data_IF_397940655480
#
_entry.id   IF_397940655480
#
_cell.length_a   1.000
_cell.length_b   1.000
_cell.length_c   1.000
_cell.angle_alpha   90.00
_cell.angle_beta   90.00
_cell.angle_gamma   90.00
#
_symmetry.space_group_name_H-M   'P 1'
#
loop_
_entity.id
_entity.type
_entity.pdbx_description
1 polymer ?
#
# COMPACT_ATOMS: atom_id res chain seq x y z
N UNK A 1 15.54 -10.03 -2.24
CA UNK A 1 14.27 -10.35 -2.63
C UNK A 1 13.75 -9.27 -3.69
N UNK A 2 12.79 -9.65 -4.11
CA UNK A 2 12.39 -9.03 -5.56
C UNK A 2 11.43 -7.99 -5.45
N UNK A 3 11.62 -6.82 -5.63
CA UNK A 3 10.36 -5.68 -5.66
C UNK A 3 9.09 -6.13 -6.06
N UNK A 4 9.05 -6.60 -7.22
CA UNK A 4 7.53 -7.57 -7.70
C UNK A 4 7.31 -8.31 -6.58
N UNK A 5 8.29 -8.90 -6.07
CA UNK A 5 7.14 -9.97 -4.47
C UNK A 5 6.91 -9.06 -3.40
N UNK A 6 7.66 -8.55 -3.49
CA UNK A 6 7.34 -7.23 -2.00
C UNK A 6 5.80 -6.46 -2.17
N UNK A 7 6.37 -6.16 -3.20
CA UNK A 7 4.35 -5.38 -3.97
C UNK A 7 3.27 -6.12 -4.09
N UNK A 8 3.73 -7.54 -4.48
CA UNK A 8 2.57 -8.64 -4.57
C UNK A 8 2.10 -8.63 -3.17
N UNK A 9 3.24 -8.45 -2.21
CA UNK A 9 2.66 -9.08 -1.02
C UNK A 9 1.95 -7.98 0.02
N UNK A 10 2.40 -6.93 -0.36
CA UNK A 10 2.06 -5.71 0.21
C UNK A 10 0.39 -5.04 -0.57
N UNK A 11 -0.26 -5.48 -1.54
CA UNK A 11 -1.08 -5.61 -2.30
C UNK A 11 -2.37 -6.59 -1.67
N UNK A 12 -1.37 -7.59 -1.43
CA UNK A 12 -2.91 -8.17 -1.18
C UNK A 12 -3.28 -8.15 0.65
N UNK A 13 -2.01 -8.04 1.55
CA UNK A 13 -2.57 -6.73 2.76
C UNK A 13 -2.73 -5.75 3.02
N UNK A 14 -3.05 -4.77 1.43
CA UNK A 14 -3.85 -3.37 1.17
C UNK A 14 -5.19 -3.90 1.06
N UNK A 15 -5.49 -5.13 0.61
CA UNK A 15 -6.91 -5.47 -0.04
C UNK A 15 -7.41 -6.04 1.23
N UNK A 16 -6.49 -6.69 1.81
CA UNK A 16 -7.28 -7.56 3.11
C UNK A 16 -7.48 -6.47 3.91
N UNK A 17 -6.60 -5.58 4.32
CA UNK A 17 -6.92 -4.35 5.38
C UNK A 17 -8.21 -3.53 5.46
N UNK A 18 -8.40 -3.48 3.40
CA UNK A 18 -9.52 -2.66 3.19
C UNK A 18 -10.86 -3.19 3.56
N UNK A 19 -10.69 -4.60 3.16
CA UNK A 19 -11.93 -5.64 3.19
C UNK A 19 -12.60 -5.45 4.73
N UNK A 20 -11.36 -5.28 5.82
CA UNK A 20 -11.73 -5.31 7.23
C UNK A 20 -12.13 -4.19 7.52
N UNK A 21 -11.40 -2.87 6.73
CA UNK A 21 -11.98 -1.48 7.29
C UNK A 21 -13.64 -1.69 6.82
N UNK A 22 -13.85 -2.17 5.86
CA UNK A 22 -14.95 -2.09 4.82
C UNK A 22 -16.09 -2.93 5.92
N UNK A 23 -16.02 -3.79 6.51
CA UNK A 23 -16.77 -4.41 7.05
C UNK A 23 -16.76 -4.29 8.43
N UNK A 24 -16.14 -3.36 9.18
CA UNK A 24 -16.24 -2.69 10.33
C UNK A 24 -16.72 -1.45 10.28
N UNK A 25 -16.71 -0.85 9.13
CA UNK A 25 -18.09 0.38 9.07
C UNK A 25 -19.18 0.39 8.40
N UNK A 26 -19.25 -1.16 8.06
CA UNK A 26 -20.81 -1.95 7.84
C UNK A 26 -21.63 -2.33 9.20
N UNK A 27 -20.60 -3.37 9.52
CA UNK A 27 -21.15 -4.27 10.78
C UNK A 27 -21.08 -3.60 12.20
N UNK A 28 -20.06 -2.70 11.95
CA UNK A 28 -19.96 -1.99 13.57
C UNK A 28 -20.01 -0.72 13.77
N UNK A 29 -20.77 -0.07 13.58
CA UNK A 29 -20.37 1.70 13.49
C UNK A 29 -20.20 2.11 14.15
N UNK A 30 -20.42 1.86 15.45
CA UNK A 30 -19.93 2.44 16.86
C UNK A 30 -18.74 1.47 16.90
N UNK A 31 -18.13 1.42 16.03
CA UNK A 31 -16.50 1.13 16.56
C UNK A 31 -15.47 1.83 17.03
N UNK A 32 -14.38 1.78 17.97
CA UNK A 32 -13.85 2.40 18.66
C UNK A 32 -12.95 3.08 16.81
N UNK A 33 -13.18 4.42 17.13
CA UNK A 33 -12.71 5.34 16.02
C UNK A 33 -11.86 5.29 15.68
N UNK A 34 -10.82 5.03 16.99
CA UNK A 34 -9.52 5.31 17.08
C UNK A 34 -8.57 3.83 15.97
N UNK A 35 -9.30 2.85 16.36
CA UNK A 35 -8.90 1.44 15.57
C UNK A 35 -9.17 1.79 14.43
N UNK A 36 -10.40 2.51 14.23
CA UNK A 36 -10.80 2.38 12.54
C UNK A 36 -9.73 3.57 11.87
N UNK A 37 -9.44 4.69 12.66
CA UNK A 37 -8.05 5.76 12.38
C UNK A 37 -6.96 4.86 12.03
N UNK A 38 -6.88 3.96 13.02
CA UNK A 38 -5.39 3.77 13.00
C UNK A 38 -5.39 2.61 11.89
N UNK A 39 -6.47 1.88 11.69
CA UNK A 39 -6.02 0.43 10.21
C UNK A 39 -6.16 1.63 8.54
N UNK A 40 -7.16 3.08 8.69
CA UNK A 40 -6.86 3.31 7.80
C UNK A 40 -5.76 4.28 7.72
N UNK A 41 -4.90 4.43 8.51
CA UNK A 41 -3.78 5.11 8.70
C UNK A 41 -2.62 3.99 7.95
N UNK A 42 -2.84 2.39 8.28
CA UNK A 42 -1.84 1.70 7.81
C UNK A 42 -1.66 1.47 6.50
N UNK A 43 -3.49 1.67 6.42
CA UNK A 43 -3.56 1.18 4.83
C UNK A 43 -3.18 2.48 3.86
N UNK A 44 -3.02 3.80 4.52
CA UNK A 44 -2.43 4.54 3.54
C UNK A 44 -0.84 4.16 3.52
N UNK A 45 -0.42 3.80 4.59
CA UNK A 45 1.17 3.18 4.52
C UNK A 45 1.45 2.57 3.45
N UNK A 46 0.99 1.32 3.33
CA UNK A 46 0.69 0.06 2.58
C UNK A 46 1.03 0.59 1.07
N UNK A 47 -0.43 1.48 0.79
CA UNK A 47 -0.14 2.30 -0.12
C UNK A 47 0.68 2.85 -1.01
N UNK A 48 1.46 3.92 0.30
CA UNK A 48 2.59 4.74 -0.18
C UNK A 48 3.95 3.73 -0.51
N UNK A 49 4.05 2.53 0.20
CA UNK A 49 5.04 1.81 -0.12
C UNK A 49 5.06 1.09 -1.27
N UNK A 50 3.33 0.99 -1.89
CA UNK A 50 3.29 0.18 -2.81
C UNK A 50 3.75 1.15 -3.88
N UNK A 51 3.73 2.35 -3.82
CA UNK A 51 4.03 3.61 -5.02
C UNK A 51 5.49 3.22 -5.20
N UNK A 52 6.04 3.19 -3.66
CA UNK A 52 7.47 3.64 -3.86
C UNK A 52 8.18 2.55 -4.60
N UNK A 53 7.62 1.34 -3.94
CA UNK A 53 8.08 0.18 -5.06
C UNK A 53 8.06 0.26 -6.12
N UNK A 54 6.71 0.36 -6.72
CA UNK A 54 6.57 0.41 -7.92
C UNK A 54 7.21 1.12 -8.91
N UNK A 55 7.52 2.37 -8.28
CA UNK A 55 8.73 3.47 -8.80
C UNK A 55 10.14 3.06 -8.72
N UNK A 56 10.90 2.27 -7.79
CA UNK A 56 11.94 2.03 -8.00
C UNK A 56 12.17 0.50 -9.13
N UNK A 57 11.25 -0.26 -8.97
CA UNK A 57 10.68 -1.18 -10.07
C UNK A 57 11.19 -0.73 -11.43
N UNK A 58 10.61 0.31 -11.67
CA UNK A 58 10.32 0.56 -12.56
C UNK A 58 11.87 1.27 -13.41
N UNK A 59 12.49 1.86 -12.45
CA UNK A 59 13.66 2.88 -12.39
C UNK A 59 14.80 1.45 -12.68
N UNK A 60 14.11 0.46 -12.15
CA UNK A 60 15.66 -0.44 -11.78
C UNK A 60 15.63 -1.26 -13.80
N UNK A 61 13.86 -1.58 -13.68
CA UNK A 61 13.97 -2.07 -15.43
C UNK A 61 14.23 -1.13 -16.67
N UNK A 62 14.38 -0.04 -16.18
CA UNK A 62 14.27 0.61 -17.26
C UNK A 62 15.88 1.61 -17.19
N UNK A 63 16.47 1.08 -15.97
CA UNK A 63 17.95 1.40 -16.05
C UNK A 63 18.37 2.64 -16.23
N UNK A 64 18.44 3.48 -16.18
CA UNK A 64 19.32 4.47 -16.17
C UNK A 64 18.79 5.37 -17.27
N UNK A 65 17.83 5.71 -17.08
CA UNK A 65 17.93 6.17 -18.04
C UNK A 65 18.05 7.59 -17.50
N UNK A 66 18.46 8.11 -17.91
CA UNK A 66 18.89 8.94 -16.72
C UNK A 66 18.68 10.13 -17.85
N UNK A 67 17.35 10.76 -17.98
CA UNK A 67 17.03 11.64 -18.15
C UNK A 67 17.68 12.67 -17.43
N UNK A 68 17.67 12.94 -16.79
CA UNK A 68 17.81 14.08 -16.34
C UNK A 68 18.39 15.30 -17.01
N UNK A 69 18.35 15.39 -16.93
CA UNK A 69 18.32 16.11 -17.14
C UNK A 69 17.74 16.36 -17.33
N UNK A 70 17.87 16.65 -17.42
CA UNK A 70 16.94 17.22 -17.56
C UNK A 70 16.89 17.88 -16.69
#
# INVERSE_FOLDING_TARGET
>A
MSYKARILHLEEMHRILNKQIDDMEKDHPHVEANKLTEMKKRKLQIRDEISRLNKLQWEEEHERVDFGDH
#
